data_IF_935399810292
#
_entry.id   IF_935399810292
#
_cell.length_a   1.000
_cell.length_b   1.000
_cell.length_c   1.000
_cell.angle_alpha   90.00
_cell.angle_beta   90.00
_cell.angle_gamma   90.00
#
_symmetry.space_group_name_H-M   'P 1'
#
loop_
_entity.id
_entity.type
_entity.pdbx_description
1 polymer ?
#
# COMPACT_ATOMS: atom_id res chain seq x y z
N UNK A 1 17.93 -9.75 10.32
CA UNK A 1 16.63 -9.65 9.61
C UNK A 1 16.89 -7.94 9.89
N UNK A 2 16.25 -7.19 8.56
CA UNK A 2 15.90 -5.36 8.88
C UNK A 2 14.78 -5.27 8.89
N UNK A 3 14.64 -4.58 9.86
CA UNK A 3 13.09 -3.77 10.60
C UNK A 3 13.38 -2.05 9.32
N UNK A 4 12.03 -1.53 9.32
CA UNK A 4 11.47 -0.63 8.61
C UNK A 4 10.55 -0.10 9.77
N UNK A 5 10.48 0.71 10.29
CA UNK A 5 9.28 1.47 11.07
C UNK A 5 9.15 2.79 10.46
N UNK A 6 7.64 3.21 10.25
CA UNK A 6 7.19 4.33 9.66
C UNK A 6 5.83 4.03 10.11
N UNK A 7 4.89 5.31 9.49
CA UNK A 7 3.75 5.69 10.10
C UNK A 7 2.98 5.61 8.48
N UNK A 8 1.51 5.51 8.79
CA UNK A 8 0.20 5.30 8.11
C UNK A 8 0.33 6.65 6.92
N UNK A 9 1.14 6.99 6.44
CA UNK A 9 1.06 8.60 6.14
C UNK A 9 2.16 9.42 6.58
N UNK A 10 2.39 10.52 5.84
CA UNK A 10 3.18 11.92 6.24
C UNK A 10 2.30 13.26 6.25
N UNK A 11 1.63 13.30 5.21
CA UNK A 11 1.24 14.51 5.35
C UNK A 11 0.16 14.92 5.52
N UNK A 12 0.44 15.00 7.23
CA UNK A 12 -0.59 15.91 8.73
C UNK A 12 -0.17 17.07 9.20
N UNK A 13 -1.32 17.89 9.21
CA UNK A 13 -1.11 19.41 9.55
C UNK A 13 -0.98 19.69 10.86
N UNK A 14 -1.24 18.90 11.79
CA UNK A 14 -1.00 18.54 13.43
C UNK A 14 -0.01 18.04 13.77
N UNK A 15 1.05 17.76 12.28
CA UNK A 15 2.71 17.12 12.77
C UNK A 15 4.00 18.57 12.88
N UNK A 16 3.05 19.62 12.55
CA UNK A 16 3.91 21.08 11.87
C UNK A 16 3.89 21.60 13.18
N UNK A 17 5.15 22.34 13.29
CA UNK A 17 5.76 22.76 14.91
C UNK A 17 6.47 21.56 15.40
N UNK A 18 6.18 20.51 15.45
CA UNK A 18 6.81 19.06 16.48
C UNK A 18 7.56 18.51 15.69
N UNK A 19 7.01 17.57 14.86
CA UNK A 19 7.70 17.10 13.64
C UNK A 19 8.16 17.31 13.11
N UNK A 20 7.43 18.27 11.81
CA UNK A 20 7.91 19.39 10.99
C UNK A 20 8.23 20.69 11.11
N UNK A 21 8.83 21.21 10.77
CA UNK A 21 8.98 22.98 10.84
C UNK A 21 7.92 23.45 10.85
N UNK A 22 7.32 24.91 11.52
CA UNK A 22 5.82 25.15 11.46
C UNK A 22 5.69 25.98 9.80
N UNK A 23 7.00 26.42 8.98
CA UNK A 23 6.25 26.54 8.35
C UNK A 23 6.48 25.93 6.48
N UNK A 24 6.83 24.70 7.17
CA UNK A 24 7.02 23.48 6.02
C UNK A 24 5.86 23.62 4.68
N UNK A 25 6.25 23.98 3.40
CA UNK A 25 5.49 23.56 2.48
C UNK A 25 4.93 22.04 2.14
N UNK A 26 3.28 21.53 1.71
CA UNK A 26 3.28 20.48 1.50
C UNK A 26 4.27 19.58 1.00
N UNK A 27 4.28 19.91 -0.25
CA UNK A 27 5.66 19.18 -1.34
C UNK A 27 6.90 18.90 -0.82
N UNK A 28 7.17 19.87 0.33
CA UNK A 28 8.58 19.40 0.88
C UNK A 28 8.62 18.36 2.48
N UNK A 29 7.08 17.88 2.71
CA UNK A 29 7.03 17.08 3.64
C UNK A 29 7.69 15.67 3.51
N UNK A 30 7.20 15.21 2.38
CA UNK A 30 7.72 13.73 2.26
C UNK A 30 9.46 13.52 2.05
N UNK A 31 10.10 14.34 2.06
CA UNK A 31 11.66 14.52 1.85
C UNK A 31 11.94 14.72 3.27
N UNK A 32 11.18 16.03 3.92
CA UNK A 32 11.37 16.13 5.17
C UNK A 32 10.98 14.54 6.03
N UNK A 33 10.10 13.77 6.18
CA UNK A 33 9.83 12.66 6.32
C UNK A 33 11.03 11.27 6.25
N UNK A 34 11.49 11.39 4.48
CA UNK A 34 12.27 10.34 4.54
C UNK A 34 13.82 10.44 5.14
N UNK A 35 14.07 11.32 5.66
CA UNK A 35 15.33 11.74 6.25
C UNK A 35 15.35 11.30 7.60
N UNK A 36 14.01 11.31 8.29
CA UNK A 36 13.74 10.50 9.79
C UNK A 36 13.03 9.52 9.55
N UNK A 37 12.36 8.61 9.19
CA UNK A 37 11.81 7.34 8.88
C UNK A 37 12.31 6.75 7.70
N UNK A 38 12.61 5.35 7.57
CA UNK A 38 12.83 5.18 6.15
C UNK A 38 12.02 4.10 5.69
N UNK A 39 10.77 3.81 5.87
CA UNK A 39 9.68 3.73 5.31
C UNK A 39 8.23 4.77 5.68
N UNK A 40 7.12 4.79 4.84
CA UNK A 40 5.79 5.21 4.93
C UNK A 40 4.54 4.46 4.18
N UNK A 41 3.80 4.10 5.39
CA UNK A 41 2.41 3.49 4.00
C UNK A 41 1.50 4.77 3.52
N UNK A 42 1.59 4.22 2.19
CA UNK A 42 0.67 5.62 1.53
C UNK A 42 -1.38 4.81 1.32
N UNK A 43 -1.84 6.10 2.00
CA UNK A 43 -3.29 5.40 2.62
C UNK A 43 -4.01 6.20 1.44
N UNK A 44 -3.71 7.29 0.44
CA UNK A 44 -4.64 8.32 -0.26
C UNK A 44 -4.76 7.27 -1.31
N UNK A 45 -3.97 5.97 -2.45
CA UNK A 45 -4.09 4.84 -2.79
C UNK A 45 -5.38 4.68 -2.80
N UNK A 46 -5.59 4.10 -1.63
CA UNK A 46 -7.28 3.76 -0.71
C UNK A 46 -8.30 4.10 -1.72
N UNK A 47 -8.37 5.58 -1.91
CA UNK A 47 -9.40 5.98 -2.68
C UNK A 47 -8.98 6.81 -4.01
N UNK A 48 -8.31 7.12 -4.37
CA UNK A 48 -7.83 7.67 -5.35
C UNK A 48 -6.49 6.76 -6.24
N UNK A 49 -6.61 5.51 -7.14
CA UNK A 49 -5.72 5.29 -8.17
C UNK A 49 -4.39 5.70 -8.05
N UNK A 50 -2.99 5.42 -7.67
CA UNK A 50 -2.14 6.39 -8.22
C UNK A 50 -2.18 6.69 -9.70
N UNK A 51 -1.28 7.96 -9.99
CA UNK A 51 -0.53 8.33 -11.18
C UNK A 51 0.93 8.17 -11.15
N UNK A 52 1.65 7.62 -12.31
CA UNK A 52 2.73 7.34 -12.56
C UNK A 52 3.52 8.73 -12.37
N UNK A 53 3.27 9.82 -12.58
CA UNK A 53 4.31 10.96 -12.14
C UNK A 53 3.82 11.06 -10.85
N UNK A 54 2.98 11.14 -9.55
CA UNK A 54 3.43 11.32 -8.42
C UNK A 54 3.93 10.25 -7.70
N UNK A 55 4.02 9.30 -8.43
CA UNK A 55 5.09 8.26 -8.05
C UNK A 55 6.32 8.29 -7.85
N UNK A 56 6.53 9.11 -9.33
CA UNK A 56 7.98 9.33 -9.73
C UNK A 56 8.48 10.07 -8.79
N UNK A 57 7.46 11.41 -8.56
CA UNK A 57 8.13 12.24 -7.33
C UNK A 57 8.45 12.08 -6.41
N UNK A 58 7.07 10.88 -5.53
CA UNK A 58 7.92 10.51 -4.59
C UNK A 58 9.10 10.13 -4.86
N UNK A 59 9.43 8.79 -5.24
CA UNK A 59 10.40 8.08 -5.67
C UNK A 59 11.98 9.06 -5.66
N UNK A 60 11.62 10.79 -6.62
CA UNK A 60 12.78 11.38 -6.40
C UNK A 60 13.32 11.89 -5.50
N UNK A 61 11.73 11.59 -4.78
CA UNK A 61 11.85 13.01 -3.17
C UNK A 61 12.30 12.24 -1.91
N UNK A 62 13.21 11.11 -2.03
CA UNK A 62 13.44 10.32 -0.77
C UNK A 62 15.01 9.82 -0.98
N UNK A 63 15.75 9.09 0.09
CA UNK A 63 16.82 8.15 -0.03
C UNK A 63 16.23 6.77 -0.68
N UNK A 64 17.37 6.27 -1.44
CA UNK A 64 17.37 5.17 -2.03
C UNK A 64 16.91 4.07 -1.34
N UNK A 65 17.53 4.31 -0.26
CA UNK A 65 16.98 3.04 1.04
C UNK A 65 15.84 3.23 1.62
N UNK A 66 14.82 4.20 1.53
CA UNK A 66 13.35 4.52 1.66
C UNK A 66 12.66 3.50 0.82
N UNK A 67 11.34 3.09 2.01
CA UNK A 67 10.50 2.09 1.23
C UNK A 67 9.10 2.48 1.40
N UNK A 68 8.44 2.56 0.31
CA UNK A 68 7.01 3.05 0.48
C UNK A 68 6.04 1.47 0.25
N UNK A 69 5.13 1.38 1.40
CA UNK A 69 3.76 0.74 1.76
C UNK A 69 2.80 1.23 1.01
N UNK A 70 2.53 0.24 0.11
CA UNK A 70 1.03 0.69 -0.61
C UNK A 70 -0.27 0.32 -0.53
N UNK A 71 -1.07 1.35 0.09
CA UNK A 71 -2.47 0.29 0.41
C UNK A 71 -3.65 0.20 -0.86
N UNK A 72 -3.92 -0.71 -1.33
CA UNK A 72 -4.74 -0.95 -2.31
C UNK A 72 -5.56 -0.70 -2.38
N UNK A 73 -6.70 0.06 -3.51
CA UNK A 73 -7.70 0.60 -3.67
C UNK A 73 -8.75 0.07 -2.88
N UNK A 74 -9.94 0.86 -2.30
CA UNK A 74 -10.80 -0.15 -2.27
C UNK A 74 -11.69 -0.27 -3.30
N UNK A 75 -11.38 0.35 -4.49
CA UNK A 75 -12.17 -0.65 -5.92
C UNK A 75 -11.56 -2.16 -5.41
N UNK A 76 -10.36 -2.29 -5.46
CA UNK A 76 -9.75 -4.01 -5.17
C UNK A 76 -10.70 -4.33 -3.84
N UNK A 77 -10.67 -3.84 -2.52
CA UNK A 77 -10.87 -4.94 -1.32
C UNK A 77 -11.76 -4.24 -1.56
N UNK A 78 -12.80 -3.55 -1.19
CA UNK A 78 -14.08 -3.20 -0.64
C UNK A 78 -15.57 -3.10 -1.57
N UNK A 79 -15.11 -2.92 -2.79
CA UNK A 79 -15.97 -2.97 -4.22
C UNK A 79 -16.05 -4.20 -4.87
N UNK A 80 -14.67 -4.73 -5.56
CA UNK A 80 -14.92 -5.64 -5.85
C UNK A 80 -14.67 -7.06 -4.92
N UNK A 81 -14.01 -6.50 -4.26
CA UNK A 81 -13.97 -7.51 -2.91
C UNK A 81 -13.67 -9.02 -2.97
N UNK A 82 -12.03 -8.69 -3.55
CA UNK A 82 -11.15 -9.81 -4.35
C UNK A 82 -12.09 -10.53 -5.66
N UNK A 83 -13.29 -10.64 -6.14
CA UNK A 83 -13.83 -11.41 -6.92
C UNK A 83 -12.21 -11.00 -8.32
N UNK A 84 -12.25 -11.66 -8.73
CA UNK A 84 -10.92 -11.73 -9.99
C UNK A 84 -11.74 -11.36 -11.21
N UNK A 85 -12.69 -11.41 -11.31
CA UNK A 85 -13.04 -10.53 -13.01
C UNK A 85 -13.75 -9.37 -12.96
N UNK A 86 -13.84 -8.80 -11.44
CA UNK A 86 -14.37 -7.89 -11.17
C UNK A 86 -13.21 -6.55 -10.81
N UNK A 87 -11.76 -7.14 -9.96
CA UNK A 87 -10.75 -6.72 -9.79
C UNK A 87 -9.23 -6.34 -10.45
N UNK A 88 -9.55 -7.62 -11.73
CA UNK A 88 -8.25 -7.72 -12.60
C UNK A 88 -7.25 -6.11 -13.33
N UNK A 89 -8.56 -5.73 -13.70
CA UNK A 89 -8.17 -4.06 -14.84
C UNK A 89 -7.34 -3.04 -13.60
N UNK A 90 -8.46 -3.21 -11.79
CA UNK A 90 -7.55 -2.33 -11.32
C UNK A 90 -6.63 -3.10 -10.40
N UNK A 91 -5.93 -3.93 -10.10
CA UNK A 91 -5.05 -4.90 -10.12
C UNK A 91 -3.84 -4.68 -11.16
N UNK A 92 -3.88 -4.89 -11.98
CA UNK A 92 -3.13 -4.53 -13.79
C UNK A 92 -2.82 -2.93 -13.71
N UNK A 93 -3.79 -2.42 -13.41
CA UNK A 93 -3.37 -0.56 -13.27
C UNK A 93 -2.76 -0.37 -11.99
N UNK A 94 -2.88 -0.90 -10.91
CA UNK A 94 -2.15 -0.21 -9.85
C UNK A 94 -0.77 -0.76 -10.31
N UNK A 95 -0.25 -2.07 -10.10
CA UNK A 95 0.81 -2.51 -10.09
C UNK A 95 1.65 -2.12 -11.68
N UNK A 96 1.20 -1.66 -12.63
CA UNK A 96 1.42 -1.17 -14.27
C UNK A 96 2.00 0.17 -13.56
N UNK A 97 1.48 1.25 -12.58
CA UNK A 97 2.25 1.94 -11.99
C UNK A 97 3.05 1.78 -11.12
N UNK A 98 2.97 1.07 -10.43
CA UNK A 98 3.73 1.04 -9.39
C UNK A 98 5.46 0.85 -9.56
N UNK A 99 5.53 0.49 -10.84
CA UNK A 99 6.94 0.15 -11.40
C UNK A 99 6.97 1.84 -11.09
N UNK A 100 6.88 2.78 -11.38
CA UNK A 100 7.67 3.80 -11.31
C UNK A 100 8.17 4.33 -9.88
N UNK A 101 8.23 3.57 -8.77
CA UNK A 101 8.70 3.07 -7.68
C UNK A 101 10.19 2.74 -7.39
N UNK A 102 10.27 1.50 -8.45
CA UNK A 102 11.12 0.90 -8.62
C UNK A 102 11.57 0.53 -7.23
N UNK A 103 13.09 0.56 -7.00
CA UNK A 103 13.84 -0.47 -6.02
C UNK A 103 13.37 0.09 -4.66
N UNK A 104 12.39 1.22 -4.90
CA UNK A 104 11.85 1.85 -3.30
C UNK A 104 9.78 1.21 -2.96
N UNK A 105 9.55 0.41 -3.85
CA UNK A 105 8.51 -0.21 -3.70
C UNK A 105 8.95 -1.58 -2.79
N UNK A 106 7.90 -1.10 -1.54
CA UNK A 106 7.82 -2.14 -0.78
C UNK A 106 6.32 -3.24 -0.70
N UNK A 107 5.64 -3.73 -0.26
CA UNK A 107 4.43 -4.44 0.14
C UNK A 107 3.14 -3.10 -0.36
N UNK A 108 2.56 -4.18 -0.92
CA UNK A 108 1.37 -3.51 -1.51
C UNK A 108 0.21 -4.68 -0.15
N UNK A 109 -0.42 -3.18 0.54
CA UNK A 109 -1.69 -3.80 1.47
C UNK A 109 -2.86 -4.01 1.23
N UNK A 110 -3.55 -5.68 1.31
CA UNK A 110 -4.92 -5.46 0.42
C UNK A 110 -5.63 -5.60 2.44
N UNK A 111 -5.89 -4.16 2.54
CA UNK A 111 -6.51 -4.58 3.65
C UNK A 111 -8.39 -4.79 3.29
N UNK A 112 -9.24 -5.77 3.90
CA UNK A 112 -10.68 -6.23 3.49
C UNK A 112 -11.20 -5.54 4.94
N UNK A 113 -12.51 -5.48 4.16
CA UNK A 113 -13.61 -4.77 5.29
C UNK A 113 -13.93 -6.01 6.32
N UNK A 114 -14.14 -5.45 7.28
CA UNK A 114 -14.95 -6.31 8.10
C UNK A 114 -16.40 -7.33 8.14
N UNK A 115 -16.68 -6.68 6.76
CA UNK A 115 -18.20 -7.95 6.51
C UNK A 115 -17.49 -8.77 5.76
N UNK A 116 -16.48 -8.88 5.28
CA UNK A 116 -16.21 -9.79 3.90
C UNK A 116 -15.65 -11.36 5.07
N UNK A 117 -16.66 -11.92 4.90
CA UNK A 117 -16.32 -13.36 5.23
C UNK A 117 -15.09 -14.38 4.63
N UNK A 118 -14.68 -15.33 4.97
CA UNK A 118 -13.93 -16.21 3.89
C UNK A 118 -14.67 -16.62 2.84
N UNK A 119 -13.71 -16.73 2.41
CA UNK A 119 -13.85 -17.12 1.03
C UNK A 119 -12.62 -17.73 0.52
N UNK A 120 -11.82 -19.22 0.38
CA UNK A 120 -10.43 -19.45 0.17
C UNK A 120 -10.24 -19.46 -1.16
N UNK A 121 -11.76 -20.67 -1.80
CA UNK A 121 -11.43 -20.14 -3.37
C UNK A 121 -11.36 -19.06 -3.87
N UNK A 122 -11.67 -17.96 -3.47
CA UNK A 122 -11.86 -16.36 -3.86
C UNK A 122 -10.53 -15.78 -3.70
N UNK A 123 -9.96 -16.10 -2.31
CA UNK A 123 -8.41 -15.59 -2.39
C UNK A 123 -7.74 -16.38 -3.24
N UNK A 124 -8.04 -17.27 -3.27
CA UNK A 124 -6.69 -18.37 -4.04
C UNK A 124 -6.74 -17.66 -5.68
N UNK A 125 -7.78 -17.66 -6.39
CA UNK A 125 -7.91 -17.13 -7.69
C UNK A 125 -7.19 -15.83 -7.56
N UNK A 126 -7.91 -14.87 -6.37
CA UNK A 126 -7.43 -13.14 -6.66
C UNK A 126 -5.41 -13.56 -6.52
N UNK A 127 -5.35 -14.23 -5.57
CA UNK A 127 -4.03 -14.41 -5.56
C UNK A 127 -3.11 -14.65 -6.96
N UNK A 128 -3.89 -15.38 -8.05
CA UNK A 128 -3.29 -15.55 -8.75
C UNK A 128 -3.26 -14.18 -10.38
N UNK A 129 -3.62 -13.14 -9.67
CA UNK A 129 -3.55 -11.34 -10.81
C UNK A 129 -2.36 -11.07 -9.78
N UNK A 130 -1.70 -11.05 -8.86
CA UNK A 130 -0.68 -10.68 -8.48
C UNK A 130 0.60 -10.64 -9.13
N UNK A 131 1.04 -9.59 -9.36
CA UNK A 131 2.32 -10.29 -10.33
C UNK A 131 3.58 -10.74 -9.95
N UNK A 132 4.34 -12.06 -9.85
CA UNK A 132 5.30 -12.11 -9.42
C UNK A 132 6.40 -11.14 -8.48
N UNK A 133 7.23 -11.84 -7.59
CA UNK A 133 8.59 -10.76 -7.10
C UNK A 133 7.73 -9.64 -6.19
N UNK A 134 6.26 -9.25 -6.47
CA UNK A 134 6.09 -8.31 -5.90
C UNK A 134 5.04 -8.71 -4.37
N UNK A 135 6.00 -8.35 -2.85
CA UNK A 135 5.56 -8.45 -1.69
C UNK A 135 3.63 -7.61 -1.77
N UNK A 136 2.91 -8.72 -1.73
CA UNK A 136 1.64 -8.15 -1.51
C UNK A 136 1.81 -8.61 0.43
N UNK A 137 0.56 -7.69 1.03
CA UNK A 137 0.45 -8.10 2.49
C UNK A 137 -1.11 -7.94 2.88
N UNK A 138 -1.84 -9.08 3.44
CA UNK A 138 -3.08 -9.10 3.27
C UNK A 138 -3.90 -8.88 5.22
N UNK A 139 -4.55 -7.88 5.18
CA UNK A 139 -5.42 -7.71 6.51
C UNK A 139 -6.92 -7.86 6.68
N UNK A 140 -6.92 -9.21 7.57
CA UNK A 140 -8.22 -9.47 7.40
C UNK A 140 -8.95 -8.67 8.52
N UNK A 141 -10.26 -8.78 8.21
CA UNK A 141 -10.46 -7.69 9.88
C UNK A 141 -11.98 -8.73 10.08
N UNK A 142 -12.14 -9.73 9.59
CA UNK A 142 -12.98 -10.75 10.09
C UNK A 142 -12.47 -12.29 10.46
N UNK A 143 -13.00 -12.96 11.73
CA UNK A 143 -12.59 -13.84 12.37
C UNK A 143 -12.23 -15.01 11.45
N UNK A 144 -13.43 -15.28 10.25
CA UNK A 144 -13.46 -16.32 9.52
C UNK A 144 -12.12 -16.37 8.69
N UNK A 145 -11.52 -15.48 8.55
CA UNK A 145 -9.96 -15.79 7.83
C UNK A 145 -8.76 -16.03 8.60
N UNK A 146 -8.72 -16.22 9.97
CA UNK A 146 -7.94 -16.83 10.90
C UNK A 146 -7.72 -18.29 11.22
N UNK A 147 -7.21 -18.95 10.01
CA UNK A 147 -7.38 -20.29 9.91
C UNK A 147 -6.24 -20.62 8.84
N UNK A 148 -5.72 -21.97 9.33
CA UNK A 148 -4.87 -22.70 8.49
C UNK A 148 -4.44 -22.51 6.86
N UNK A 149 -6.03 -23.23 6.28
CA UNK A 149 -5.94 -22.81 4.85
C UNK A 149 -5.40 -21.58 4.38
N UNK A 150 -6.18 -20.73 5.00
CA UNK A 150 -6.16 -19.26 4.59
C UNK A 150 -3.85 -18.91 4.58
N UNK A 151 -3.66 -19.44 6.00
CA UNK A 151 -2.13 -19.53 5.88
C UNK A 151 -1.18 -20.22 5.27
N UNK A 152 -1.64 -21.15 4.82
CA UNK A 152 -1.11 -22.07 3.63
C UNK A 152 -1.64 -21.45 1.91
N UNK A 153 -2.00 -20.68 1.77
CA UNK A 153 -2.30 -19.91 0.64
C UNK A 153 -1.94 -18.64 0.17
N UNK A 154 -1.19 -18.47 1.04
CA UNK A 154 -0.41 -17.19 1.02
C UNK A 154 0.84 -17.14 0.97
#
# INVERSE_FOLDING_TARGET
MRLLAGASGYSYKEWKGNFYPADIKPDAMLAWYAERLPSVEINNTFYRMPKASVLESWAASTPESFRFAIKASRRITHLARLKPEAAADSVGFLYKNLVALGAKRGPVLFQLPPFLKKDLPRLTEFLQLLPDGHGAAFEFRNDSWFADDVYSAL
#
